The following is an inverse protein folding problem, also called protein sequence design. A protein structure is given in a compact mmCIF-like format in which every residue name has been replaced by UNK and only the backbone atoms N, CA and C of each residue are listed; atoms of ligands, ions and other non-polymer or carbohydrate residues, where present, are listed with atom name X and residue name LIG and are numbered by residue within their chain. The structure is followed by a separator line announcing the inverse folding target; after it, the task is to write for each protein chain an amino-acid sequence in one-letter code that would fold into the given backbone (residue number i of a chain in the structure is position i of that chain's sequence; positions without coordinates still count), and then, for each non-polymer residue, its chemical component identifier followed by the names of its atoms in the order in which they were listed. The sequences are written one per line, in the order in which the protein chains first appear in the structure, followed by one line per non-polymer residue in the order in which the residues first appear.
data_IF_760742939487
#
_entry.id   IF_760742939487
#
_cell.length_a   1.000
_cell.length_b   1.000
_cell.length_c   1.000
_cell.angle_alpha   90.00
_cell.angle_beta   90.00
_cell.angle_gamma   90.00
#
_symmetry.space_group_name_H-M   'P 1'
#
loop_
_entity.id
_entity.type
_entity.pdbx_description
1 polymer ?
#
# COMPACT_ATOMS: atom_id res chain seq x y z
N UNK A 1 -3.66 -42.06 -53.05
CA UNK A 1 -3.81 -41.20 -51.62
C UNK A 1 -4.33 -39.36 -52.01
N UNK A 2 -5.11 -38.89 -51.66
CA UNK A 2 -5.08 -37.82 -52.28
C UNK A 2 -5.30 -36.95 -51.24
N UNK A 3 -4.41 -35.92 -50.86
CA UNK A 3 -4.34 -34.96 -49.67
C UNK A 3 -5.02 -33.57 -50.27
N UNK A 4 -6.11 -33.19 -49.57
CA UNK A 4 -7.23 -32.55 -49.45
C UNK A 4 -6.76 -30.91 -48.88
N UNK A 5 -6.57 -29.86 -49.49
CA UNK A 5 -6.23 -28.88 -48.81
C UNK A 5 -6.86 -28.65 -48.10
N UNK A 6 -6.43 -28.06 -46.80
CA UNK A 6 -7.89 -27.16 -44.84
C UNK A 6 -8.01 -25.99 -45.60
N UNK A 7 -9.09 -25.41 -45.85
CA UNK A 7 -9.88 -24.25 -46.40
C UNK A 7 -10.15 -23.23 -44.87
N UNK A 8 -9.16 -21.70 -45.38
CA UNK A 8 -8.70 -20.93 -44.21
C UNK A 8 -10.21 -20.26 -43.76
N UNK A 9 -11.15 -20.58 -44.06
CA UNK A 9 -12.18 -19.99 -43.54
C UNK A 9 -12.96 -20.55 -42.32
N UNK A 10 -12.07 -21.74 -41.87
CA UNK A 10 -12.50 -22.79 -40.59
C UNK A 10 -12.25 -21.91 -39.18
N UNK A 11 -11.58 -20.98 -39.16
CA UNK A 11 -10.86 -20.08 -38.01
C UNK A 11 -11.87 -19.67 -37.17
N UNK A 12 -12.94 -20.24 -36.21
CA UNK A 12 -13.35 -19.28 -35.70
C UNK A 12 -12.88 -18.25 -34.42
N UNK A 13 -12.92 -17.25 -34.62
CA UNK A 13 -11.88 -16.25 -33.69
C UNK A 13 -12.37 -17.08 -31.89
N UNK A 14 -11.38 -17.10 -31.77
CA UNK A 14 -10.98 -17.42 -29.88
C UNK A 14 -11.64 -15.58 -29.49
N UNK A 15 -12.83 -15.82 -29.00
CA UNK A 15 -13.60 -14.57 -28.27
C UNK A 15 -12.38 -14.08 -27.08
N UNK A 16 -12.52 -13.13 -26.89
CA UNK A 16 -11.90 -12.47 -25.73
C UNK A 16 -12.29 -13.36 -24.68
N UNK A 17 -11.63 -13.99 -23.30
CA UNK A 17 -12.32 -14.79 -22.71
C UNK A 17 -13.16 -14.13 -21.41
N UNK A 18 -13.88 -14.47 -21.64
CA UNK A 18 -15.56 -13.69 -20.52
C UNK A 18 -14.81 -13.66 -19.18
N UNK A 19 -14.37 -12.12 -18.99
CA UNK A 19 -14.12 -11.55 -17.59
C UNK A 19 -15.51 -11.63 -16.77
N UNK A 20 -15.41 -12.69 -15.61
CA UNK A 20 -16.73 -12.80 -14.69
C UNK A 20 -17.06 -11.56 -14.50
N UNK A 21 -18.66 -11.04 -14.63
CA UNK A 21 -19.41 -10.41 -13.96
C UNK A 21 -18.91 -9.74 -12.69
N UNK A 22 -19.11 -8.62 -12.52
CA UNK A 22 -18.67 -8.52 -10.63
C UNK A 22 -20.42 -8.42 -10.01
N UNK A 23 -20.53 -10.06 -9.45
CA UNK A 23 -21.36 -10.08 -8.58
C UNK A 23 -21.37 -11.92 -8.30
N UNK A 24 -20.02 -12.22 -8.86
CA UNK A 24 -20.01 -13.68 -8.10
C UNK A 24 -19.24 -13.58 -6.58
N UNK A 25 -19.64 -13.60 -5.48
CA UNK A 25 -19.63 -13.93 -4.29
C UNK A 25 -18.48 -15.21 -4.57
N UNK A 26 -17.15 -14.62 -4.43
CA UNK A 26 -16.28 -15.94 -3.93
C UNK A 26 -16.38 -16.53 -2.57
N UNK A 27 -16.62 -17.69 -2.62
CA UNK A 27 -16.88 -18.45 -1.00
C UNK A 27 -15.52 -17.84 -0.30
N UNK A 28 -15.62 -16.94 0.80
CA UNK A 28 -15.16 -16.84 1.97
C UNK A 28 -14.72 -18.60 2.51
N UNK A 29 -12.90 -18.55 2.06
CA UNK A 29 -12.62 -20.35 2.91
C UNK A 29 -12.34 -20.00 4.31
N UNK A 30 -12.94 -21.45 4.79
CA UNK A 30 -12.69 -21.37 6.27
C UNK A 30 -11.54 -21.18 6.91
N UNK A 31 -12.10 -20.15 8.07
CA UNK A 31 -10.67 -19.38 8.63
C UNK A 31 -9.63 -19.76 8.82
N UNK A 32 -8.49 -19.41 8.66
CA UNK A 32 -7.20 -19.73 8.93
C UNK A 32 -6.43 -19.87 10.11
N UNK A 33 -6.88 -21.09 10.89
CA UNK A 33 -6.82 -20.91 12.34
C UNK A 33 -5.19 -20.79 12.49
N UNK A 34 -4.75 -19.65 13.33
CA UNK A 34 -3.75 -19.28 14.50
C UNK A 34 -2.32 -20.50 13.77
N UNK A 35 -1.75 -19.08 13.59
CA UNK A 35 -0.27 -19.08 14.23
C UNK A 35 0.18 -18.36 15.62
N UNK A 36 1.02 -18.90 16.63
CA UNK A 36 1.05 -18.52 17.35
C UNK A 36 1.88 -17.19 17.71
N UNK A 37 0.96 -16.18 18.60
CA UNK A 37 1.26 -14.99 18.76
C UNK A 37 -0.26 -14.25 18.78
N UNK A 38 -0.51 -14.26 20.43
CA UNK A 38 -1.85 -13.84 20.86
C UNK A 38 -3.17 -14.42 20.74
N UNK A 39 -3.37 -15.30 20.69
CA UNK A 39 -3.90 -16.44 20.21
C UNK A 39 -5.63 -15.12 20.25
N UNK A 40 -5.83 -14.09 20.41
CA UNK A 40 -7.34 -13.50 19.59
C UNK A 40 -8.07 -13.81 18.47
N UNK A 41 -9.28 -14.58 18.87
CA UNK A 41 -9.75 -15.14 17.15
C UNK A 41 -9.97 -13.10 16.61
N UNK A 42 -9.63 -13.53 15.41
CA UNK A 42 -9.89 -12.05 14.30
C UNK A 42 -10.92 -12.59 13.38
N UNK A 43 -11.88 -11.81 12.97
CA UNK A 43 -13.04 -12.20 11.66
C UNK A 43 -12.25 -11.29 10.41
N UNK A 44 -11.88 -12.10 9.09
CA UNK A 44 -12.01 -11.07 7.84
C UNK A 44 -13.28 -10.44 7.65
N UNK A 45 -13.53 -9.58 7.14
CA UNK A 45 -14.55 -9.12 6.69
C UNK A 45 -13.54 -8.03 4.87
N UNK A 46 -14.99 -7.64 4.16
CA UNK A 46 -14.56 -7.08 3.07
C UNK A 46 -15.72 -5.57 2.87
N UNK A 47 -15.10 -4.87 2.66
CA UNK A 47 -15.97 -3.21 2.65
C UNK A 47 -15.93 -3.05 0.82
N UNK A 48 -17.02 -3.14 0.29
CA UNK A 48 -16.78 -2.25 -1.26
C UNK A 48 -17.19 -1.30 -1.06
N UNK A 49 -16.79 -0.05 -2.29
CA UNK A 49 -17.09 1.22 -2.68
C UNK A 49 -17.25 0.95 -3.59
N UNK A 50 -18.70 0.36 -4.39
CA UNK A 50 -19.08 0.07 -5.61
C UNK A 50 -18.99 1.74 -6.40
N UNK A 51 -19.66 2.68 -6.40
CA UNK A 51 -19.46 3.92 -6.45
C UNK A 51 -18.30 4.24 -7.52
N UNK A 52 -16.87 3.94 -6.43
CA UNK A 52 -15.60 3.48 -6.88
C UNK A 52 -15.02 2.70 -7.61
N UNK A 53 -16.06 1.72 -7.63
CA UNK A 53 -15.29 0.08 -7.77
C UNK A 53 -13.83 0.08 -6.89
N UNK A 54 -13.85 0.60 -5.93
CA UNK A 54 -12.90 0.02 -4.40
C UNK A 54 -13.14 -0.90 -3.16
N UNK A 55 -12.23 -1.96 -3.60
CA UNK A 55 -12.01 -3.04 -2.38
C UNK A 55 -11.52 -2.54 -1.12
N UNK A 56 -12.09 -2.73 0.29
CA UNK A 56 -11.11 -2.36 1.47
C UNK A 56 -10.86 -4.24 2.21
N UNK A 57 -10.21 -4.59 2.36
CA UNK A 57 -9.55 -6.04 2.90
C UNK A 57 -9.91 -5.72 4.58
N UNK A 58 -10.75 -6.08 4.99
CA UNK A 58 -11.00 -5.25 7.04
C UNK A 58 -10.55 -6.60 7.68
N UNK A 59 -10.03 -6.78 8.72
CA UNK A 59 -10.30 -7.28 9.80
C UNK A 59 -9.94 -7.25 11.16
N UNK A 60 -11.23 -7.75 11.66
CA UNK A 60 -11.94 -7.36 12.89
C UNK A 60 -11.35 -7.75 13.74
N UNK A 61 -11.58 -7.34 15.57
CA UNK A 61 -11.13 -7.99 16.05
C UNK A 61 -12.40 -8.71 16.74
N UNK A 62 -12.38 -10.06 17.18
CA UNK A 62 -13.91 -10.72 18.09
C UNK A 62 -14.76 -9.70 18.39
N UNK A 63 -14.73 -8.88 19.67
CA UNK A 63 -15.23 -8.11 20.29
C UNK A 63 -14.56 -6.65 20.05
N UNK A 64 -15.09 -5.73 19.71
CA UNK A 64 -15.16 -4.39 18.95
C UNK A 64 -14.49 -3.30 20.26
N UNK A 65 -13.83 -3.35 20.55
CA UNK A 65 -12.90 -1.98 21.43
C UNK A 65 -13.19 -0.53 21.05
N UNK A 66 -12.65 0.65 21.98
CA UNK A 66 -12.97 1.70 21.75
C UNK A 66 -11.90 2.23 20.84
N UNK A 67 -11.14 1.61 20.72
CA UNK A 67 -9.80 2.06 19.65
C UNK A 67 -10.30 2.19 18.51
N UNK A 68 -9.55 3.52 18.07
CA UNK A 68 -9.80 4.10 16.19
C UNK A 68 -9.46 3.19 15.61
N UNK A 69 -10.17 2.86 14.20
CA UNK A 69 -9.98 2.44 13.21
C UNK A 69 -8.54 2.35 12.82
N UNK A 70 -8.00 1.46 12.16
CA UNK A 70 -6.95 1.59 10.88
C UNK A 70 -7.12 2.18 9.82
N UNK A 71 -6.84 2.71 8.74
CA UNK A 71 -7.10 2.55 7.47
C UNK A 71 -5.64 2.63 6.73
N UNK A 72 -5.13 1.67 6.33
CA UNK A 72 -3.66 1.31 5.57
C UNK A 72 -3.49 1.36 4.31
N UNK A 73 -2.93 2.32 3.61
CA UNK A 73 -3.06 2.56 2.03
C UNK A 73 -1.45 2.24 1.63
N UNK A 74 -1.35 1.24 0.25
CA UNK A 74 -0.31 0.34 0.44
C UNK A 74 0.34 1.16 -0.62
N UNK A 75 1.68 0.96 -1.34
CA UNK A 75 2.61 1.73 -2.24
C UNK A 75 2.37 1.19 -3.53
N UNK A 76 3.18 1.81 -4.71
CA UNK A 76 2.85 1.51 -6.01
C UNK A 76 3.07 0.25 -6.12
N UNK A 77 2.36 -0.51 -7.60
CA UNK A 77 1.91 -1.73 -7.64
C UNK A 77 1.64 -2.53 -6.63
N UNK A 78 1.91 -2.22 -5.17
CA UNK A 78 1.07 -2.90 -4.45
C UNK A 78 -0.13 -3.11 -4.09
N UNK A 79 -0.68 -3.76 -2.93
CA UNK A 79 -2.52 -3.90 -2.75
C UNK A 79 -2.24 -4.28 -1.60
N UNK A 80 -3.87 -4.77 -0.28
CA UNK A 80 -3.81 -5.13 0.58
C UNK A 80 -3.12 -6.04 1.62
N UNK A 81 -2.87 -6.85 0.21
CA UNK A 81 -1.54 -7.98 0.43
C UNK A 81 -0.38 -7.46 1.65
N UNK A 82 0.57 -6.20 1.40
CA UNK A 82 1.49 -6.03 2.34
C UNK A 82 0.48 -5.79 3.42
N UNK A 83 -0.42 -5.62 3.72
CA UNK A 83 -0.60 -5.14 5.20
C UNK A 83 -1.35 -6.47 5.73
N UNK A 84 -0.92 -7.65 5.48
CA UNK A 84 -2.08 -8.70 6.20
C UNK A 84 -1.44 -9.47 6.81
N UNK A 85 -0.07 -8.84 7.58
CA UNK A 85 0.29 -9.36 8.90
C UNK A 85 0.35 -7.90 9.61
N UNK A 86 -0.36 -6.98 9.51
CA UNK A 86 -0.42 -5.80 10.23
C UNK A 86 -2.14 -6.06 10.82
N UNK A 87 -2.43 -6.16 9.39
CA UNK A 87 -4.17 -6.53 9.97
C UNK A 87 -4.46 -7.36 11.05
N UNK A 88 -3.99 -8.79 10.61
CA UNK A 88 -3.66 -9.84 11.97
C UNK A 88 -3.57 -9.16 12.99
N UNK A 89 -2.10 -8.70 12.88
CA UNK A 89 -1.06 -8.36 14.75
C UNK A 89 -2.21 -6.83 15.26
N UNK A 90 -2.71 -6.28 14.55
CA UNK A 90 -3.45 -5.40 15.01
C UNK A 90 -4.93 -5.69 15.52
N UNK A 91 -5.68 -6.17 14.62
CA UNK A 91 -6.94 -7.02 15.02
C UNK A 91 -6.54 -8.46 16.34
N UNK A 92 -6.11 -9.04 16.54
CA UNK A 92 -5.37 -9.85 18.01
C UNK A 92 -5.62 -8.64 19.14
N UNK A 93 -5.03 -7.73 19.17
CA UNK A 93 -4.91 -6.41 19.84
C UNK A 93 -6.11 -5.61 20.21
N UNK A 94 -7.46 -5.76 19.42
CA UNK A 94 -8.08 -5.34 19.67
C UNK A 94 -8.49 -3.95 18.63
N UNK A 95 -7.86 -3.93 17.98
CA UNK A 95 -7.79 -2.36 16.57
C UNK A 95 -8.58 -3.37 15.64
N UNK A 96 -9.69 -2.84 14.95
CA UNK A 96 -10.15 -2.77 13.60
C UNK A 96 -9.01 -2.61 12.78
N UNK A 97 -8.69 -2.75 11.58
CA UNK A 97 -7.84 -2.78 10.31
C UNK A 97 -7.98 -2.78 9.15
N UNK A 98 -8.27 -1.53 8.04
CA UNK A 98 -8.66 -1.89 6.97
C UNK A 98 -8.40 -1.25 5.74
N UNK A 99 -7.62 -2.50 5.35
CA UNK A 99 -6.54 -2.00 3.93
C UNK A 99 -7.38 -1.26 2.61
N UNK A 100 -6.90 -0.54 1.92
CA UNK A 100 -7.10 -0.31 0.81
C UNK A 100 -6.82 -0.97 0.14
N UNK A 101 -7.38 -1.18 -1.58
CA UNK A 101 -6.59 -1.22 -2.63
C UNK A 101 -7.18 -0.07 -3.63
N UNK A 102 -6.33 0.59 -3.60
CA UNK A 102 -6.20 1.78 -4.88
C UNK A 102 -7.14 1.19 -6.22
N UNK A 103 -7.65 2.44 -6.90
CA UNK A 103 -8.43 1.77 -8.57
C UNK A 103 -7.15 1.26 -8.86
N UNK A 104 -7.48 0.60 -10.09
CA UNK A 104 -6.56 -0.59 -10.81
C UNK A 104 -5.64 -1.30 -10.13
N UNK A 105 -5.86 -1.39 -8.70
CA UNK A 105 -4.83 -2.23 -7.68
C UNK A 105 -5.51 -3.35 -7.41
N UNK A 106 -4.58 -4.72 -6.99
CA UNK A 106 -5.23 -6.04 -6.59
C UNK A 106 -6.90 -6.32 -6.80
N UNK A 107 -7.85 -6.23 -6.32
CA UNK A 107 -8.85 -6.55 -6.01
C UNK A 107 -9.91 -5.10 -6.20
N UNK A 108 -9.82 -4.16 -6.44
CA UNK A 108 -10.26 -2.89 -6.67
C UNK A 108 -10.35 -2.99 -8.01
N UNK A 109 -11.58 -2.10 -8.68
CA UNK A 109 -11.43 -2.26 -10.43
C UNK A 109 -10.60 -1.74 -10.95
N UNK A 110 -10.37 -2.49 -12.31
CA UNK A 110 -9.30 -2.28 -13.09
C UNK A 110 -9.49 -1.09 -13.92
N UNK A 111 -8.85 -0.05 -14.05
CA UNK A 111 -8.90 1.42 -15.04
C UNK A 111 -8.12 1.36 -15.60
N UNK A 112 -8.09 1.92 -16.79
CA UNK A 112 -6.64 2.76 -17.62
C UNK A 112 -5.68 3.36 -17.19
N UNK A 113 -4.28 2.84 -16.75
CA UNK A 113 -3.07 3.20 -15.74
C UNK A 113 -3.02 4.80 -16.66
N UNK A 114 -3.09 5.43 -17.57
CA UNK A 114 -2.79 6.54 -18.17
C UNK A 114 -3.88 7.33 -17.57
N UNK A 115 -5.20 6.90 -17.63
CA UNK A 115 -6.20 8.30 -16.97
C UNK A 115 -6.04 8.22 -15.73
N UNK A 116 -5.34 7.34 -15.08
CA UNK A 116 -5.08 7.84 -13.22
C UNK A 116 -3.93 8.91 -13.23
N UNK A 117 -4.59 9.67 -12.04
CA UNK A 117 -3.36 10.63 -11.59
C UNK A 117 -3.26 10.05 -10.24
N UNK A 118 -1.85 11.67 -9.76
CA UNK A 118 -2.18 11.35 -8.19
C UNK A 118 -3.35 11.48 -7.30
N UNK A 119 -4.05 12.84 -7.74
CA UNK A 119 -5.47 12.87 -7.41
C UNK A 119 -6.20 11.95 -7.83
N UNK A 120 -6.38 10.82 -8.50
CA UNK A 120 -7.40 9.65 -8.36
C UNK A 120 -7.15 8.89 -7.39
N UNK A 121 -5.89 8.82 -7.27
CA UNK A 121 -5.06 7.71 -5.72
C UNK A 121 -5.75 8.45 -4.80
N UNK A 122 -5.24 9.18 -4.49
CA UNK A 122 -5.39 10.71 -2.76
C UNK A 122 -7.22 10.97 -2.83
N UNK A 123 -8.40 10.67 -3.82
CA UNK A 123 -9.46 11.03 -4.22
C UNK A 123 -9.73 9.33 -3.47
N UNK A 124 -9.51 8.35 -4.13
CA UNK A 124 -9.96 6.83 -3.62
C UNK A 124 -9.35 6.47 -1.64
N UNK A 125 -8.42 7.29 -1.39
CA UNK A 125 -8.08 7.95 0.02
C UNK A 125 -8.99 7.88 0.74
N UNK A 126 -9.53 9.32 0.50
CA UNK A 126 -10.13 10.10 1.42
C UNK A 126 -11.52 9.09 1.15
N UNK A 127 -12.03 8.86 0.07
CA UNK A 127 -13.19 7.67 0.02
C UNK A 127 -13.17 6.88 1.06
N UNK A 128 -11.84 5.71 1.28
CA UNK A 128 -11.69 5.25 2.05
C UNK A 128 -12.03 5.45 3.80
N UNK A 129 -11.58 6.96 3.80
CA UNK A 129 -11.22 7.31 5.42
C UNK A 129 -12.70 7.63 5.33
N UNK A 130 -13.08 8.42 4.73
CA UNK A 130 -14.73 8.87 4.91
C UNK A 130 -15.83 7.63 4.99
N UNK A 131 -15.57 6.72 4.89
CA UNK A 131 -16.41 5.10 5.09
C UNK A 131 -16.20 4.32 6.18
N UNK A 132 -14.77 4.70 6.93
CA UNK A 132 -14.31 4.01 7.41
C UNK A 132 -15.06 4.87 9.32
N UNK A 133 -14.92 6.41 8.89
CA UNK A 133 -15.54 7.24 10.13
C UNK A 133 -14.06 8.39 10.64
N UNK A 134 -14.57 9.03 11.10
CA UNK A 134 -13.77 10.02 11.32
C UNK A 134 -12.80 9.81 12.80
N UNK A 135 -11.41 10.53 12.49
CA UNK A 135 -10.62 10.50 13.47
C UNK A 135 -10.21 8.65 13.63
N UNK A 136 -9.93 7.99 12.18
CA UNK A 136 -9.29 6.80 11.57
C UNK A 136 -8.08 7.23 12.15
N UNK A 137 -7.09 5.82 12.33
CA UNK A 137 -5.84 6.19 12.21
C UNK A 137 -5.05 5.90 10.88
N UNK A 138 -4.79 6.95 9.73
CA UNK A 138 -4.45 6.47 8.78
C UNK A 138 -2.75 5.94 8.67
N UNK A 139 -2.54 5.00 8.09
CA UNK A 139 -1.06 4.55 7.49
C UNK A 139 -1.04 4.35 6.15
N UNK A 140 0.47 4.57 5.74
CA UNK A 140 0.86 4.72 4.19
C UNK A 140 2.28 4.17 4.25
N UNK A 141 2.66 3.75 3.22
CA UNK A 141 3.96 2.97 3.07
C UNK A 141 4.41 3.38 1.87
N UNK A 142 5.16 3.85 1.57
CA UNK A 142 5.88 4.57 0.17
C UNK A 142 4.97 5.75 -0.25
N UNK A 143 4.29 5.41 -1.63
CA UNK A 143 3.12 6.50 -2.37
C UNK A 143 2.02 6.98 -1.59
N UNK A 144 1.87 5.25 -0.71
CA UNK A 144 0.49 5.91 0.61
C UNK A 144 0.98 6.18 1.50
N UNK A 145 1.92 6.64 1.32
CA UNK A 145 2.55 7.67 2.66
C UNK A 145 1.95 8.82 2.17
N UNK A 146 2.32 9.26 1.48
CA UNK A 146 2.00 10.42 0.72
C UNK A 146 0.81 11.21 0.42
N UNK A 147 0.11 9.79 -0.44
CA UNK A 147 -1.74 10.01 -0.29
C UNK A 147 -2.46 10.32 1.26
N UNK A 148 -1.82 9.23 1.97
CA UNK A 148 -2.79 9.80 3.66
C UNK A 148 -2.22 10.82 4.24
N UNK A 149 -0.96 11.10 4.00
CA UNK A 149 -0.48 12.58 4.20
C UNK A 149 -1.72 14.01 3.54
N UNK A 150 -1.75 13.86 2.72
CA UNK A 150 -2.16 14.53 1.55
C UNK A 150 -3.48 15.01 1.75
N UNK A 151 -4.26 13.42 1.89
CA UNK A 151 -5.76 13.51 2.32
C UNK A 151 -5.90 14.36 3.45
N UNK A 152 -5.35 13.58 4.78
CA UNK A 152 -5.31 14.43 5.91
C UNK A 152 -5.19 15.74 6.03
N UNK A 153 -3.79 16.55 4.92
CA UNK A 153 -3.99 17.77 5.28
C UNK A 153 -4.80 18.83 4.49
N UNK A 154 -5.55 17.74 3.71
CA UNK A 154 -6.76 19.07 2.76
C UNK A 154 -7.98 18.62 3.14
N UNK A 155 -8.79 17.06 2.97
CA UNK A 155 -9.93 16.59 3.05
C UNK A 155 -10.96 16.00 4.21
N UNK A 156 -9.82 15.06 5.06
CA UNK A 156 -10.33 14.10 5.97
C UNK A 156 -9.48 14.59 7.46
N UNK A 157 -10.93 14.16 8.31
CA UNK A 157 -9.93 14.49 9.65
C UNK A 157 -9.77 13.22 10.17
N UNK A 158 -8.12 12.91 10.43
CA UNK A 158 -7.79 11.75 11.10
C UNK A 158 -7.40 11.42 12.76
N UNK A 159 -7.42 10.78 13.33
CA UNK A 159 -7.11 10.64 14.69
C UNK A 159 -5.35 10.21 14.88
N UNK A 160 -4.79 10.11 13.41
CA UNK A 160 -3.10 10.00 13.50
C UNK A 160 -2.67 9.54 12.59
N UNK A 161 -1.69 9.73 12.22
CA UNK A 161 -0.74 9.36 11.13
C UNK A 161 0.00 8.41 11.40
N UNK A 162 0.65 7.25 10.46
CA UNK A 162 1.60 6.47 10.64
C UNK A 162 2.70 6.57 8.65
N UNK A 163 3.47 6.80 8.96
CA UNK A 163 4.26 6.99 7.87
C UNK A 163 5.35 6.02 7.35
N UNK A 164 5.44 5.20 6.54
CA UNK A 164 6.65 4.24 6.76
C UNK A 164 6.97 4.16 5.24
N UNK A 165 8.10 4.45 5.32
CA UNK A 165 9.06 4.81 3.81
C UNK A 165 8.72 5.85 2.87
N UNK A 166 7.28 6.97 3.89
CA UNK A 166 6.47 7.73 2.76
C UNK A 166 7.46 8.82 1.75
N UNK A 167 6.70 8.92 0.62
CA UNK A 167 7.27 9.79 -0.59
C UNK A 167 7.75 10.98 0.03
N UNK A 168 8.22 11.22 -0.71
CA UNK A 168 8.45 13.33 -0.10
C UNK A 168 7.14 13.89 -0.48
N UNK A 169 6.65 15.29 -0.02
CA UNK A 169 6.21 16.19 -0.06
C UNK A 169 7.08 17.33 -1.25
N UNK A 170 6.43 17.89 -2.17
CA UNK A 170 7.26 19.29 -2.57
C UNK A 170 7.89 19.76 -0.93
N UNK A 171 9.04 20.28 -1.72
CA UNK A 171 9.69 21.36 -0.93
C UNK A 171 11.06 20.55 0.33
N UNK A 172 10.41 19.12 0.36
CA UNK A 172 11.39 18.15 0.93
C UNK A 172 12.13 17.47 -0.04
N UNK A 173 11.50 16.63 -1.04
CA UNK A 173 11.94 16.26 -2.06
C UNK A 173 13.03 17.16 -2.89
N UNK A 174 14.34 16.53 -3.79
CA UNK A 174 14.52 16.97 -4.53
C UNK A 174 14.11 17.02 -6.11
N UNK A 175 13.07 17.87 -6.41
CA UNK A 175 12.93 17.44 -7.78
C UNK A 175 13.46 17.08 -8.79
N UNK A 176 12.61 15.33 -9.69
CA UNK A 176 13.01 14.92 -10.62
C UNK A 176 13.05 15.75 -11.62
N UNK A 177 14.28 15.86 -12.81
CA UNK A 177 15.24 16.23 -13.66
C UNK A 177 13.66 15.80 -14.66
N UNK A 178 13.45 17.29 -15.53
CA UNK A 178 12.82 17.67 -16.46
C UNK A 178 13.22 16.30 -17.87
N UNK A 179 14.07 15.27 -17.78
CA UNK A 179 14.64 14.35 -18.63
C UNK A 179 13.97 12.73 -18.15
N UNK A 180 13.63 12.84 -16.75
CA UNK A 180 13.34 11.97 -15.77
C UNK A 180 12.34 11.69 -15.91
N UNK A 181 11.48 12.90 -16.12
CA UNK A 181 9.60 12.39 -15.87
C UNK A 181 9.57 12.34 -17.40
N UNK A 182 9.94 12.75 -18.64
CA UNK A 182 9.90 12.55 -19.78
C UNK A 182 10.14 11.12 -20.40
N UNK A 183 10.82 10.39 -19.77
CA UNK A 183 11.46 8.94 -19.53
C UNK A 183 10.44 7.92 -19.30
N UNK A 184 9.51 8.73 -18.05
CA UNK A 184 8.46 7.47 -17.09
C UNK A 184 7.52 6.73 -18.92
N UNK A 185 7.56 5.74 -18.79
CA UNK A 185 6.75 5.12 -19.39
C UNK A 185 5.05 5.20 -19.17
N UNK A 186 3.79 5.67 -19.69
CA UNK A 186 2.53 5.87 -19.34
C UNK A 186 1.93 4.84 -18.49
N UNK A 187 2.40 3.61 -18.43
CA UNK A 187 2.43 2.51 -17.28
C UNK A 187 3.44 1.83 -17.02
N UNK A 188 3.53 1.66 -16.11
CA UNK A 188 5.12 0.50 -15.73
C UNK A 188 4.47 -0.58 -15.00
N UNK A 189 5.51 -1.18 -14.72
CA UNK A 189 5.76 -2.68 -14.16
C UNK A 189 6.83 -2.72 -13.06
N UNK A 190 7.04 -3.48 -12.37
CA UNK A 190 7.62 -3.73 -11.54
C UNK A 190 9.45 -3.71 -11.73
N UNK A 191 9.29 -3.84 -13.08
CA UNK A 191 11.16 -3.68 -13.60
C UNK A 191 11.34 -1.88 -13.53
N UNK A 192 10.23 -1.27 -13.47
CA UNK A 192 10.78 0.47 -13.28
C UNK A 192 11.25 0.66 -11.73
N UNK A 193 10.64 -0.19 -10.83
CA UNK A 193 10.97 -0.15 -8.77
C UNK A 193 11.97 -1.54 -9.14
N UNK A 194 12.49 -1.73 -9.80
CA UNK A 194 13.90 -2.76 -9.52
C UNK A 194 13.77 -3.99 -9.39
N UNK A 195 12.77 -4.25 -9.46
CA UNK A 195 11.80 -6.09 -8.58
C UNK A 195 11.71 -7.12 -10.14
N UNK A 196 12.17 -6.51 -10.84
CA UNK A 196 12.30 -7.39 -12.19
C UNK A 196 14.13 -8.22 -13.07
N UNK A 197 14.44 -8.76 -11.62
CA UNK A 197 15.71 -9.33 -11.60
C UNK A 197 15.94 -10.70 -11.11
N UNK A 198 16.86 -11.46 -10.45
CA UNK A 198 17.19 -12.49 -10.52
C UNK A 198 16.41 -12.05 -8.50
N UNK A 199 15.93 -13.57 -7.81
CA UNK A 199 15.33 -13.20 -6.23
C UNK A 199 16.31 -12.97 -5.63
N UNK A 200 17.56 -13.90 -5.93
CA UNK A 200 18.58 -14.16 -4.78
C UNK A 200 19.46 -12.41 -4.93
N UNK A 201 19.58 -11.63 -5.77
CA UNK A 201 19.96 -10.49 -6.31
C UNK A 201 18.90 -9.40 -4.88
N UNK A 202 17.47 -9.94 -5.41
CA UNK A 202 17.08 -9.22 -4.73
C UNK A 202 17.08 -9.50 -2.99
N UNK A 203 17.15 -10.75 -2.78
CA UNK A 203 17.41 -11.10 -1.27
C UNK A 203 18.14 -10.54 -0.66
N UNK A 204 19.95 -10.56 -1.62
CA UNK A 204 20.73 -9.56 -0.77
C UNK A 204 20.76 -8.11 -0.44
N UNK A 205 20.19 -7.67 -1.60
CA UNK A 205 19.83 -6.39 -1.13
C UNK A 205 18.84 -6.02 -0.09
N UNK A 206 17.76 -7.01 0.13
CA UNK A 206 16.83 -7.16 1.03
C UNK A 206 17.28 -7.86 2.19
N UNK A 207 18.39 -7.63 2.91
CA UNK A 207 18.62 -8.89 3.78
C UNK A 207 18.08 -9.32 4.64
N UNK A 208 16.47 -8.42 5.21
CA UNK A 208 15.69 -8.41 6.28
C UNK A 208 14.46 -8.85 5.78
N UNK A 209 14.67 -10.24 4.15
CA UNK A 209 13.72 -10.63 3.46
C UNK A 209 13.96 -12.24 3.54
N UNK A 210 13.50 -13.41 3.46
CA UNK A 210 13.71 -14.66 3.13
C UNK A 210 13.74 -14.72 1.53
N UNK A 211 13.70 -15.79 1.37
CA UNK A 211 13.81 -15.70 -0.32
C UNK A 211 12.21 -16.19 -0.73
N UNK A 212 11.46 -16.38 0.14
CA UNK A 212 9.89 -16.86 0.07
C UNK A 212 9.39 -15.33 0.07
N UNK A 213 9.53 -14.51 0.73
CA UNK A 213 9.48 -12.92 0.75
C UNK A 213 9.21 -12.63 -0.53
N UNK A 214 10.36 -12.68 -0.41
CA UNK A 214 10.95 -11.80 -1.82
C UNK A 214 10.44 -12.48 -3.46
N UNK A 215 10.00 -13.98 -3.33
CA UNK A 215 9.32 -14.87 -4.24
C UNK A 215 7.91 -14.08 -4.50
N UNK A 216 7.12 -13.94 -2.93
CA UNK A 216 6.11 -13.57 -3.14
C UNK A 216 5.90 -12.07 -3.29
N UNK A 217 6.43 -10.94 -2.96
CA UNK A 217 6.85 -9.79 -3.92
C UNK A 217 6.82 -9.28 -5.15
N UNK A 218 7.67 -10.14 -5.52
CA UNK A 218 8.24 -10.42 -7.03
C UNK A 218 7.01 -11.12 -7.92
N UNK A 219 5.79 -12.00 -7.06
CA UNK A 219 5.14 -12.38 -7.82
C UNK A 219 3.79 -11.62 -7.57
N UNK A 220 3.48 -10.60 -6.58
CA UNK A 220 2.35 -9.94 -6.77
C UNK A 220 2.77 -8.69 -7.00
N UNK A 221 3.84 -7.82 -7.11
CA UNK A 221 4.02 -6.75 -7.97
C UNK A 221 3.55 -7.06 -9.58
N UNK A 222 4.06 -8.33 -9.59
CA UNK A 222 3.58 -8.63 -11.74
C UNK A 222 2.48 -9.15 -11.47
N UNK A 223 1.83 -9.29 -10.83
CA UNK A 223 0.41 -9.14 -11.23
C UNK A 223 -0.59 -8.22 -11.41
N UNK A 224 -1.42 -8.01 -12.16
CA UNK A 224 -2.06 -6.90 -12.48
C UNK A 224 -2.66 -5.95 -10.92
N UNK A 225 -2.79 -4.56 -11.85
CA UNK A 225 -2.55 -3.92 -13.14
C UNK A 225 -1.17 -3.16 -13.23
N UNK A 226 -0.70 -2.49 -14.00
CA UNK A 226 0.54 -1.97 -14.33
C UNK A 226 -0.27 -0.37 -13.47
N UNK A 227 1.07 0.13 -13.17
CA UNK A 227 0.71 1.46 -12.46
C UNK A 227 1.31 2.63 -13.33
N UNK A 228 0.50 3.77 -12.95
CA UNK A 228 0.28 4.90 -13.88
C UNK A 228 1.67 5.97 -13.57
N UNK A 229 2.15 5.60 -14.86
CA UNK A 229 3.21 6.79 -14.85
C UNK A 229 2.99 8.17 -15.22
N UNK A 230 2.12 8.46 -14.92
CA UNK A 230 1.21 9.75 -14.91
C UNK A 230 1.32 9.99 -13.39
N UNK A 231 0.92 9.42 -12.56
CA UNK A 231 0.78 9.54 -11.20
C UNK A 231 2.04 9.63 -10.64
N UNK A 232 3.03 8.74 -10.69
CA UNK A 232 4.50 8.55 -10.41
C UNK A 232 5.10 9.98 -11.13
N UNK A 233 4.60 10.75 -12.14
CA UNK A 233 5.68 11.81 -12.61
C UNK A 233 5.21 13.18 -11.94
N UNK A 234 4.01 13.00 -11.79
CA UNK A 234 2.93 14.13 -10.42
C UNK A 234 3.69 14.07 -9.45
N UNK A 235 4.18 12.46 -8.68
CA UNK A 235 4.45 12.53 -7.27
C UNK A 235 5.63 13.03 -7.54
N UNK A 236 6.88 12.45 -8.69
CA UNK A 236 8.34 12.91 -8.66
C UNK A 236 8.53 14.14 -8.79
N UNK A 237 7.96 15.16 -9.49
CA UNK A 237 7.69 16.47 -9.29
C UNK A 237 7.09 17.19 -8.67
N UNK A 238 6.74 16.41 -7.39
CA UNK A 238 6.24 17.27 -5.93
C UNK A 238 4.86 17.63 -5.85
N UNK A 239 4.61 16.71 -4.94
CA UNK A 239 2.98 16.82 -4.03
C UNK A 239 3.24 18.14 -3.39
N UNK A 240 2.70 19.62 -3.14
CA UNK A 240 2.49 20.14 -2.25
C UNK A 240 1.46 19.74 -1.08
N UNK A 241 1.82 20.10 0.40
CA UNK A 241 0.87 19.83 1.05
C UNK A 241 1.12 20.90 1.86
N UNK A 242 0.03 21.00 2.96
CA UNK A 242 0.80 22.42 4.28
C UNK A 242 0.17 21.64 5.37
N UNK A 243 1.67 21.25 6.24
CA UNK A 243 2.19 20.37 7.94
C UNK A 243 0.73 21.64 8.11
N UNK A 244 0.62 22.91 8.24
CA UNK A 244 -0.24 23.36 9.61
C UNK A 244 -1.48 23.23 9.52
N UNK A 245 -2.22 22.34 8.64
CA UNK A 245 -3.65 21.77 8.74
C UNK A 245 -3.43 20.62 9.57
N UNK A 246 -2.21 20.04 9.72
CA UNK A 246 -2.39 18.64 10.55
C UNK A 246 -2.25 19.10 12.04
N UNK A 247 -2.02 20.49 12.31
CA UNK A 247 -1.85 20.53 13.78
C UNK A 247 -2.58 19.51 14.79
N UNK A 248 -1.99 19.60 15.74
CA UNK A 248 -2.50 18.85 17.25
C UNK A 248 -3.01 16.98 16.44
N UNK A 249 -2.34 17.34 14.94
CA UNK A 249 -2.86 15.45 14.90
C UNK A 249 -1.21 14.33 15.39
N UNK A 250 -1.63 13.50 16.01
CA UNK A 250 -0.60 12.86 16.31
C UNK A 250 0.15 12.28 15.16
N UNK A 251 1.47 12.46 14.83
CA UNK A 251 1.95 12.11 13.50
C UNK A 251 3.95 11.45 13.50
N UNK A 252 3.78 9.64 13.36
CA UNK A 252 5.20 8.65 13.15
C UNK A 252 5.20 8.66 12.25
N UNK A 253 6.81 9.09 11.85
CA UNK A 253 7.47 8.93 10.83
C UNK A 253 8.28 7.23 11.07
N UNK A 254 8.44 6.48 9.85
CA UNK A 254 9.13 5.26 10.28
C UNK A 254 10.08 5.37 8.86
N UNK A 255 11.27 5.10 9.38
CA UNK A 255 12.23 4.67 7.59
C UNK A 255 12.81 3.98 8.04
N UNK A 256 13.65 2.75 6.60
CA UNK A 256 14.31 1.98 6.48
C UNK A 256 15.66 2.37 6.86
N UNK A 257 16.88 1.54 6.73
CA UNK A 257 18.49 1.98 6.75
C UNK A 257 18.74 1.43 5.79
N UNK A 258 18.44 -0.11 4.74
CA UNK A 258 18.82 -1.50 4.39
C UNK A 258 19.07 -0.44 2.93
N UNK A 259 18.19 0.43 2.19
CA UNK A 259 17.72 1.14 1.18
C UNK A 259 19.28 2.21 1.29
N UNK A 260 19.99 2.81 1.88
CA UNK A 260 21.28 3.37 1.87
C UNK A 260 20.05 4.61 3.03
N UNK A 261 21.73 5.65 3.02
CA UNK A 261 21.83 6.88 4.25
C UNK A 261 20.25 8.17 3.31
N UNK A 262 19.92 7.58 1.83
CA UNK A 262 19.11 8.20 1.13
C UNK A 262 17.71 8.54 1.90
N UNK A 263 17.19 6.70 2.12
CA UNK A 263 15.60 6.96 3.19
C UNK A 263 15.44 7.41 4.19
N UNK A 264 16.50 6.76 5.48
CA UNK A 264 16.90 6.96 6.48
C UNK A 264 17.06 8.73 6.93
N UNK A 265 17.43 9.15 5.69
CA UNK A 265 17.83 11.03 5.53
C UNK A 265 16.20 11.65 5.68
N UNK A 266 15.63 10.66 4.20
CA UNK A 266 14.15 11.37 3.78
C UNK A 266 13.10 11.41 5.17
N UNK A 267 12.93 10.18 5.67
CA UNK A 267 12.33 10.25 6.65
C UNK A 267 12.76 11.47 8.15
N UNK A 268 13.77 11.44 8.20
CA UNK A 268 14.03 12.33 9.23
C UNK A 268 13.75 13.54 9.03
N UNK A 269 13.83 13.90 7.19
CA UNK A 269 13.39 15.34 7.46
C UNK A 269 11.69 15.70 7.17
N UNK A 270 10.91 14.27 7.14
CA UNK A 270 9.60 14.33 6.64
C UNK A 270 9.24 14.45 8.41
N UNK A 271 9.94 13.98 9.36
CA UNK A 271 9.43 13.80 10.58
C UNK A 271 10.10 15.58 11.01
N UNK A 272 11.02 15.99 11.11
CA UNK A 272 11.72 17.56 11.35
C UNK A 272 10.31 18.21 10.55
N UNK A 273 10.25 17.91 9.62
CA UNK A 273 9.24 19.50 8.97
C UNK A 273 7.51 19.23 9.62
N UNK A 274 7.18 17.62 9.87
CA UNK A 274 5.95 17.47 10.80
C UNK A 274 5.73 17.80 12.22
N UNK A 275 6.69 17.76 12.83
CA UNK A 275 7.09 17.88 14.31
C UNK A 275 6.84 16.43 14.82
N UNK A 276 7.35 15.47 13.91
CA UNK A 276 6.85 13.84 14.26
C UNK A 276 7.76 13.31 15.17
N UNK A 277 7.06 12.34 15.66
CA UNK A 277 7.91 11.42 16.26
C UNK A 277 8.72 10.69 15.17
N UNK A 278 9.58 10.31 15.39
CA UNK A 278 10.93 9.52 14.45
C UNK A 278 11.35 8.42 14.69
N UNK A 279 11.95 7.32 13.64
CA UNK A 279 12.29 6.07 14.15
C UNK A 279 12.82 5.52 12.70
N UNK A 280 14.11 4.84 13.03
CA UNK A 280 14.85 4.22 11.80
C UNK A 280 15.43 3.00 12.05
N UNK A 281 14.43 2.15 11.17
CA UNK A 281 14.68 0.78 11.42
C UNK A 281 16.28 0.13 11.29
N UNK A 282 16.90 0.70 11.15
CA UNK A 282 18.61 0.49 10.06
C UNK A 282 18.76 -1.04 9.65
N UNK A 283 18.18 -2.43 10.34
CA UNK A 283 18.45 -3.17 9.08
C UNK A 283 17.00 -3.70 8.71
N UNK A 284 16.02 -2.80 8.19
CA UNK A 284 14.96 -3.19 7.67
C UNK A 284 15.52 -2.13 6.35
N UNK A 285 14.93 -3.24 4.85
CA UNK A 285 14.65 -2.64 3.53
C UNK A 285 13.15 -2.25 3.45
N UNK A 286 12.95 -1.35 2.59
CA UNK A 286 11.05 -0.78 2.28
C UNK A 286 10.53 -1.41 2.24
N UNK A 287 10.22 -2.66 1.32
CA UNK A 287 9.50 -3.77 1.79
C UNK A 287 9.30 -4.47 3.30
N UNK A 288 11.07 -5.13 3.70
CA UNK A 288 10.96 -5.23 5.04
C UNK A 288 9.96 -5.04 6.39
N UNK A 289 9.73 -3.38 5.50
CA UNK A 289 8.54 -2.77 7.29
C UNK A 289 7.25 -2.80 7.06
N UNK A 290 7.10 -3.81 5.57
CA UNK A 290 6.00 -4.18 6.15
C UNK A 290 5.72 -5.56 5.53
N UNK A 291 6.03 -6.48 5.09
CA UNK A 291 5.93 -7.96 4.47
C UNK A 291 7.11 -8.62 5.23
N UNK A 292 8.13 -8.09 5.13
CA UNK A 292 8.95 -9.00 5.83
C UNK A 292 8.90 -9.49 7.27
N UNK A 293 8.76 -10.85 7.44
CA UNK A 293 8.30 -11.47 8.21
C UNK A 293 8.74 -11.41 9.88
N UNK A 294 10.11 -11.19 9.82
CA UNK A 294 10.79 -10.69 11.38
C UNK A 294 10.67 -9.75 11.77
N UNK A 295 11.16 -8.72 10.36
CA UNK A 295 11.03 -7.16 10.71
C UNK A 295 9.50 -6.57 10.68
N UNK A 296 8.68 -6.80 10.03
CA UNK A 296 7.13 -6.68 10.41
C UNK A 296 6.79 -6.21 11.49
N UNK A 297 7.59 -7.12 12.62
CA UNK A 297 6.95 -6.93 14.39
C UNK A 297 7.46 -6.50 14.87
N UNK A 298 8.71 -6.01 14.33
CA UNK A 298 9.39 -4.32 15.36
C UNK A 298 8.76 -3.48 14.84
N UNK A 299 8.37 -2.80 13.76
CA UNK A 299 7.38 -2.17 13.38
C UNK A 299 6.04 -2.16 13.66
N UNK A 300 5.39 -3.06 13.24
CA UNK A 300 4.39 -2.87 13.91
C UNK A 300 3.89 -2.62 15.59
N UNK A 301 4.86 -3.40 16.17
CA UNK A 301 5.16 -3.05 17.74
C UNK A 301 5.54 -1.35 18.19
N UNK A 302 6.45 -1.19 17.35
CA UNK A 302 6.86 0.30 17.60
C UNK A 302 5.36 1.55 17.02
N UNK A 303 4.45 0.92 15.93
CA UNK A 303 3.31 1.50 16.16
C UNK A 303 2.24 1.47 17.22
N UNK A 304 2.34 -0.14 17.72
CA UNK A 304 1.68 -0.06 18.75
C UNK A 304 1.50 1.04 19.99
N UNK A 305 3.07 1.01 20.24
CA UNK A 305 3.29 1.85 21.43
C UNK A 305 2.67 3.15 20.88
N UNK A 306 3.29 4.28 19.77
CA UNK A 306 2.79 5.03 19.54
C UNK A 306 1.44 5.56 19.63
N UNK A 307 0.50 4.31 19.02
CA UNK A 307 -1.04 4.34 19.10
C UNK A 307 -1.95 4.63 20.51
N UNK A 308 -0.81 3.83 21.29
CA UNK A 308 -1.41 3.36 22.89
C UNK A 308 -0.65 4.90 23.41
N UNK A 309 0.45 5.56 23.34
CA UNK A 309 0.55 6.99 23.87
C UNK A 309 -0.20 7.90 23.50
N UNK A 310 -0.63 8.14 22.26
CA UNK A 310 -1.91 8.64 22.17
C UNK A 310 -3.51 8.65 22.20
N UNK A 311 -3.44 7.26 23.04
CA UNK A 311 -4.60 7.14 23.35
C UNK A 311 -5.85 6.69 21.92
N UNK A 312 -4.98 6.04 20.71
CA UNK A 312 -5.83 6.47 19.49
C UNK A 312 -5.68 4.50 18.77
#
# INVERSE_FOLDING_TARGET
MSDRPIDPSERRPVGPGEIGSPGERRPVGPGVNGSPGDGRPVRKDEIELPERGLYVESWLPERRSRRRPLVLVHGELAGSWVWERYLRFFAGRGWEGHALNLRNHYWSATADPQALSFATYRDDTVAALERIGPNAVAVGHGMGGLLVLKAAAERVRVGGLVLLDAELPAGLRTPARAHELRDLPPAYGRDVLGWETLPEKLQRENRDLSLDDVLRIQHLLGQRPRESGRARAEMLAGIRVEPALLDGVPVLVIGSGIDGSDSALASERLADWLGAEHEVFGAHSHYGLVVGEESFRQVAERVRVFLEAHRI
#
